data_IF_583765271761
#
_entry.id   IF_583765271761
#
_cell.length_a   1.000
_cell.length_b   1.000
_cell.length_c   1.000
_cell.angle_alpha   90.00
_cell.angle_beta   90.00
_cell.angle_gamma   90.00
#
_symmetry.space_group_name_H-M   'P 1'
#
loop_
_entity.id
_entity.type
_entity.pdbx_description
1 polymer ?
#
# COMPACT_ATOMS: atom_id res chain seq x y z
N UNK A 1 -1.48 -10.21 -15.14
CA UNK A 1 -0.30 -10.29 -13.52
C UNK A 1 -1.28 -9.71 -13.49
N UNK A 2 -0.50 -9.47 -12.02
CA UNK A 2 -1.03 -8.32 -11.03
C UNK A 2 -0.51 -6.76 -10.60
N UNK A 3 -1.43 -6.37 -10.02
CA UNK A 3 -0.80 -4.91 -9.64
C UNK A 3 -1.68 -4.34 -8.15
N UNK A 4 -0.97 -3.99 -7.74
CA UNK A 4 -1.29 -2.71 -6.79
C UNK A 4 -1.17 -1.51 -6.78
N UNK A 5 -2.55 -0.60 -6.26
CA UNK A 5 -2.68 0.60 -6.85
C UNK A 5 -1.61 1.67 -5.72
N UNK A 6 -0.59 2.44 -6.38
CA UNK A 6 0.13 2.89 -5.23
C UNK A 6 -0.84 3.96 -4.39
N UNK A 7 -1.95 4.51 -5.00
CA UNK A 7 -2.93 5.31 -3.84
C UNK A 7 -3.56 4.32 -2.81
N UNK A 8 -3.05 3.25 -2.68
CA UNK A 8 -4.33 2.37 -1.91
C UNK A 8 -3.16 2.15 -0.28
N UNK A 9 -1.93 2.14 -0.54
CA UNK A 9 -1.15 1.73 0.51
C UNK A 9 -1.01 2.65 1.62
N UNK A 10 -1.28 2.26 2.45
CA UNK A 10 -1.93 3.09 3.61
C UNK A 10 -0.88 2.28 4.35
N UNK A 11 0.06 2.90 5.71
CA UNK A 11 1.01 2.45 6.81
C UNK A 11 0.16 2.96 8.12
N UNK A 12 -0.28 2.47 9.27
CA UNK A 12 -0.59 2.75 10.18
C UNK A 12 0.04 2.43 11.30
N UNK A 13 0.10 2.76 12.17
CA UNK A 13 0.45 2.75 13.47
C UNK A 13 -0.40 2.54 14.55
N UNK A 14 -1.74 1.74 15.36
CA UNK A 14 -2.59 1.92 15.80
C UNK A 14 -3.64 3.22 14.68
N UNK A 15 -3.62 4.06 15.55
CA UNK A 15 -4.11 5.51 14.61
C UNK A 15 -3.90 6.15 14.08
N UNK A 16 -2.54 6.64 14.17
CA UNK A 16 -1.09 6.92 13.49
C UNK A 16 -0.94 6.90 11.76
N UNK A 17 -1.48 7.61 10.79
CA UNK A 17 -0.85 7.73 9.05
C UNK A 17 0.45 7.62 9.65
N UNK A 18 1.36 6.92 8.66
CA UNK A 18 3.00 7.03 8.91
C UNK A 18 2.94 7.42 7.24
N UNK A 19 3.75 8.20 7.35
CA UNK A 19 4.66 8.63 6.26
C UNK A 19 5.61 7.47 5.61
N UNK A 20 5.55 7.20 4.29
CA UNK A 20 6.94 6.21 4.06
C UNK A 20 7.01 6.42 2.67
N UNK A 21 8.32 5.62 2.27
CA UNK A 21 9.20 5.89 0.94
C UNK A 21 8.77 4.42 0.37
N UNK A 22 8.40 4.59 -1.24
CA UNK A 22 8.44 3.54 -2.13
C UNK A 22 9.99 3.37 -2.37
N UNK A 23 10.33 2.10 -2.52
CA UNK A 23 11.54 1.93 -2.62
C UNK A 23 11.32 1.24 -3.64
N UNK A 24 10.41 0.81 -4.15
CA UNK A 24 10.00 0.06 -5.69
C UNK A 24 10.32 0.91 -6.48
N UNK A 25 10.96 0.62 -7.76
CA UNK A 25 11.29 0.89 -9.29
C UNK A 25 10.09 0.81 -10.18
N UNK A 26 9.37 -0.35 -9.92
CA UNK A 26 8.21 -0.85 -11.40
C UNK A 26 7.23 -0.11 -10.88
N UNK A 27 6.67 1.39 -11.36
CA UNK A 27 6.07 1.94 -11.27
C UNK A 27 5.37 2.33 -12.91
N UNK A 28 4.09 1.84 -12.58
CA UNK A 28 3.78 2.31 -14.44
C UNK A 28 1.96 2.94 -14.12
N UNK A 29 1.54 4.02 -15.18
CA UNK A 29 0.16 4.33 -15.46
C UNK A 29 -0.32 3.46 -15.95
N UNK A 30 -1.45 3.44 -15.46
CA UNK A 30 -3.20 2.63 -16.30
C UNK A 30 -4.58 3.69 -16.44
N UNK A 31 -4.98 2.88 -17.49
CA UNK A 31 -6.31 3.09 -17.54
C UNK A 31 -7.16 2.16 -17.28
N UNK A 32 -8.19 1.80 -16.30
CA UNK A 32 -8.85 0.72 -15.84
C UNK A 32 -10.27 1.40 -15.32
N UNK A 33 -11.42 0.36 -15.75
CA UNK A 33 -12.75 0.56 -15.59
C UNK A 33 -13.06 0.55 -13.93
N UNK A 34 -11.73 -0.06 -13.25
CA UNK A 34 -12.29 0.11 -11.86
C UNK A 34 -11.95 1.56 -11.10
N UNK A 35 -10.63 2.00 -11.39
CA UNK A 35 -10.62 3.40 -10.78
C UNK A 35 -10.25 4.59 -12.22
N UNK A 36 -10.01 4.26 -13.26
CA UNK A 36 -9.67 5.38 -14.47
C UNK A 36 -8.13 5.28 -14.46
N UNK A 37 -7.75 6.66 -14.53
CA UNK A 37 -6.47 6.89 -14.47
C UNK A 37 -5.95 6.83 -13.22
N UNK A 38 -4.88 5.47 -12.86
CA UNK A 38 -4.73 5.23 -12.04
C UNK A 38 -2.44 5.16 -12.08
N UNK A 39 -2.07 5.20 -10.82
CA UNK A 39 -0.70 4.56 -10.94
C UNK A 39 -0.58 3.33 -10.21
N UNK A 40 -0.18 2.16 -11.02
CA UNK A 40 0.03 1.25 -10.06
C UNK A 40 2.04 0.73 -10.17
N UNK A 41 1.78 -0.16 -9.20
CA UNK A 41 3.15 -1.05 -8.78
C UNK A 41 2.66 -2.70 -9.18
N UNK A 42 4.04 -2.77 -10.31
CA UNK A 42 3.46 -4.51 -10.92
C UNK A 42 5.12 -5.31 -9.78
N UNK A 43 4.85 -6.47 -9.69
CA UNK A 43 6.15 -7.00 -9.28
C UNK A 43 6.08 -6.98 -7.33
N UNK A 44 7.46 -6.80 -6.78
CA UNK A 44 7.22 -6.72 -5.30
C UNK A 44 7.74 -5.51 -5.08
N UNK A 45 6.34 -4.76 -4.08
CA UNK A 45 6.77 -4.34 -3.48
C UNK A 45 7.49 -3.96 -2.07
N UNK A 46 8.39 -3.25 -2.08
CA UNK A 46 9.28 -2.52 -1.09
C UNK A 46 8.90 -1.14 -0.37
N UNK A 47 8.50 -1.02 0.71
CA UNK A 47 8.56 0.46 1.27
C UNK A 47 9.12 0.33 2.67
N UNK A 48 9.37 2.04 2.97
CA UNK A 48 10.18 1.69 4.21
C UNK A 48 9.30 3.02 4.98
N UNK A 49 8.86 2.66 6.28
CA UNK A 49 8.14 3.68 6.88
C UNK A 49 9.04 4.07 8.41
N UNK A 50 9.37 5.27 8.42
CA UNK A 50 10.34 5.23 9.82
C UNK A 50 8.52 6.18 11.08
N UNK A 51 8.99 5.86 12.45
CA UNK A 51 8.12 5.66 13.68
C UNK A 51 8.75 6.93 14.39
N UNK A 52 8.13 7.84 14.71
CA UNK A 52 8.88 9.27 15.18
C UNK A 52 8.14 9.20 16.26
N UNK A 53 9.36 9.34 17.59
CA UNK A 53 9.18 9.60 18.87
C UNK A 53 8.14 8.45 19.84
N UNK A 54 8.81 7.03 19.26
CA UNK A 54 8.39 6.10 19.74
C UNK A 54 8.60 5.84 21.62
N UNK A 55 7.39 5.69 22.17
CA UNK A 55 7.63 5.02 23.02
C UNK A 55 7.06 3.15 23.08
N UNK A 56 8.49 2.63 22.68
CA UNK A 56 8.20 1.37 22.71
C UNK A 56 7.32 0.54 23.75
N UNK A 57 7.05 1.01 24.72
CA UNK A 57 6.15 0.88 26.17
C UNK A 57 4.63 0.79 25.51
N UNK A 58 4.33 1.53 24.54
CA UNK A 58 3.27 1.95 23.81
C UNK A 58 3.42 1.51 22.16
N UNK A 59 4.72 0.91 21.99
CA UNK A 59 4.19 0.87 20.64
C UNK A 59 2.78 -0.12 20.05
N UNK A 60 2.45 0.40 19.12
CA UNK A 60 0.75 -0.14 18.79
C UNK A 60 0.88 -0.90 17.55
N UNK A 61 -0.36 -1.75 17.27
CA UNK A 61 -0.33 -2.55 16.55
C UNK A 61 0.21 -2.37 15.07
N UNK A 62 1.18 -2.43 14.64
CA UNK A 62 1.39 -1.44 13.14
C UNK A 62 0.49 -2.07 11.63
N UNK A 63 -0.08 -1.80 11.05
CA UNK A 63 -0.83 -2.26 10.13
C UNK A 63 -0.53 -1.40 8.88
N UNK A 64 -0.61 -2.70 7.54
CA UNK A 64 -0.79 -2.30 6.12
C UNK A 64 -2.06 -2.44 5.81
N UNK A 65 -2.51 -1.13 4.67
CA UNK A 65 -3.42 -1.18 4.41
C UNK A 65 -2.87 -1.66 2.59
N UNK A 66 -3.69 -2.27 1.55
CA UNK A 66 -3.33 -2.15 0.13
C UNK A 66 -4.48 -2.91 -0.77
N UNK A 67 -4.31 -2.57 -1.85
CA UNK A 67 -5.51 -2.76 -2.70
C UNK A 67 -5.28 -3.80 -4.19
N UNK A 68 -5.27 -4.16 -5.03
CA UNK A 68 -4.89 -4.47 -5.87
C UNK A 68 -5.90 -5.33 -6.76
N UNK A 69 -5.80 -5.20 -8.48
CA UNK A 69 -6.34 -6.32 -9.60
C UNK A 69 -5.86 -7.38 -10.70
N UNK A 70 -6.38 -8.03 -10.53
CA UNK A 70 -5.53 -9.14 -11.74
C UNK A 70 -5.85 -8.67 -12.89
N UNK A 71 -5.19 -8.20 -13.91
CA UNK A 71 -5.14 -7.31 -15.30
C UNK A 71 -6.45 -7.95 -16.13
N UNK A 72 -6.98 -6.89 -16.22
CA UNK A 72 -7.99 -7.31 -16.92
C UNK A 72 -9.52 -8.33 -16.86
N UNK A 73 -9.52 -8.75 -15.19
CA UNK A 73 -10.26 -9.59 -15.14
C UNK A 73 -10.96 -9.23 -13.44
N UNK A 74 -10.38 -9.00 -12.60
CA UNK A 74 -11.10 -8.63 -11.27
C UNK A 74 -10.40 -7.75 -10.23
N UNK A 75 -10.47 -6.85 -9.62
CA UNK A 75 -10.20 -5.99 -8.61
C UNK A 75 -10.73 -6.62 -7.03
N UNK A 76 -9.48 -6.46 -6.07
CA UNK A 76 -10.11 -7.60 -4.81
C UNK A 76 -10.53 -6.14 -4.48
N UNK A 77 -11.07 -6.59 -2.91
CA UNK A 77 -11.53 -5.98 -2.09
C UNK A 77 -10.15 -5.35 -1.15
N UNK A 78 -9.53 -4.06 -0.44
CA UNK A 78 -8.60 -3.63 0.31
C UNK A 78 -8.73 -4.56 1.49
N UNK A 79 -7.17 -5.15 1.54
CA UNK A 79 -6.40 -6.45 2.33
C UNK A 79 -6.14 -5.09 3.62
N UNK A 80 -6.19 -4.94 4.71
CA UNK A 80 -5.69 -4.86 5.69
C UNK A 80 -4.95 -5.88 6.50
N UNK A 81 -3.99 -6.16 6.70
CA UNK A 81 -2.74 -6.87 7.21
C UNK A 81 -2.07 -5.38 8.22
N UNK A 82 -2.10 -6.72 10.25
CA UNK A 82 -1.66 -6.42 11.35
C UNK A 82 0.09 -7.42 10.92
N UNK A 83 1.06 -6.75 11.82
CA UNK A 83 1.95 -7.06 11.65
C UNK A 83 2.65 -7.27 12.64
#
# INVERSE_FOLDING_TARGET
GYYLYKKSILIKSGDEVLDYNCLTKYESKIFDEFFGESTILKGILKVEAELLNVNLSKLQDLSVTYQGCAEGKYCYPKIIKSL
#
